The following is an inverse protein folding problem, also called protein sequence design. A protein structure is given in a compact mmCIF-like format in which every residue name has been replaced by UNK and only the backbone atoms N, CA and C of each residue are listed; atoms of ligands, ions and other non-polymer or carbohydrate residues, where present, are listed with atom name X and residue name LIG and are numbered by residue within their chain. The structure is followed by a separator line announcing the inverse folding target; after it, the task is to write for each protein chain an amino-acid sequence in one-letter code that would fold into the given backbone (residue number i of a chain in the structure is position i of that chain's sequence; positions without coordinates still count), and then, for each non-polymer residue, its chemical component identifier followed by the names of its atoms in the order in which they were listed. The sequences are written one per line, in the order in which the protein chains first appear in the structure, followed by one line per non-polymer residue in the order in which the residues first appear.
data_IF_016403235233
#
_entry.id   IF_016403235233
#
_cell.length_a   1.000
_cell.length_b   1.000
_cell.length_c   1.000
_cell.angle_alpha   90.00
_cell.angle_beta   90.00
_cell.angle_gamma   90.00
#
_symmetry.space_group_name_H-M   'P 1'
#
loop_
_entity.id
_entity.type
_entity.pdbx_description
1 polymer ?
#
# COMPACT_ATOMS: atom_id res chain seq x y z
N UNK A 1 14.26 -26.86 11.61
CA UNK A 1 13.80 -25.77 10.56
C UNK A 1 12.67 -25.08 10.20
N UNK A 2 11.59 -26.17 10.30
CA UNK A 2 9.93 -25.41 10.21
C UNK A 2 9.48 -24.62 10.96
N UNK A 3 9.76 -24.73 12.21
CA UNK A 3 9.69 -23.65 13.26
C UNK A 3 9.99 -22.59 13.53
N UNK A 4 11.44 -22.59 12.89
CA UNK A 4 12.24 -20.94 12.97
C UNK A 4 11.63 -19.95 11.78
N UNK A 5 11.63 -20.95 11.06
CA UNK A 5 10.52 -20.15 9.58
C UNK A 5 9.16 -19.56 9.89
N UNK A 6 8.55 -20.82 11.10
CA UNK A 6 7.06 -19.92 11.51
C UNK A 6 7.30 -18.87 12.11
N UNK A 7 7.93 -18.68 13.13
CA UNK A 7 8.58 -17.70 13.96
C UNK A 7 9.48 -16.39 13.36
N UNK A 8 10.13 -16.51 12.23
CA UNK A 8 10.82 -15.01 11.40
C UNK A 8 9.41 -14.74 10.32
N UNK A 9 8.56 -15.76 10.38
CA UNK A 9 7.26 -15.02 9.70
C UNK A 9 6.36 -14.21 10.50
N UNK A 10 6.01 -14.88 11.39
CA UNK A 10 5.35 -14.33 12.74
C UNK A 10 5.77 -13.04 13.05
N UNK A 11 7.16 -12.79 13.22
CA UNK A 11 7.96 -11.84 13.59
C UNK A 11 7.82 -10.61 12.91
N UNK A 12 8.54 -10.93 11.49
CA UNK A 12 7.71 -10.20 10.40
C UNK A 12 6.55 -9.66 10.24
N UNK A 13 5.40 -10.32 10.31
CA UNK A 13 4.16 -9.94 10.09
C UNK A 13 3.64 -8.96 11.52
N UNK A 14 4.14 -9.13 12.34
CA UNK A 14 3.89 -8.19 13.59
C UNK A 14 4.50 -6.88 13.52
N UNK A 15 5.98 -7.24 12.63
CA UNK A 15 7.03 -5.97 12.51
C UNK A 15 6.21 -5.02 11.30
N UNK A 16 5.54 -5.52 10.37
CA UNK A 16 4.70 -4.80 9.25
C UNK A 16 3.49 -4.41 9.90
N UNK A 17 2.75 -5.33 10.61
CA UNK A 17 1.88 -4.49 12.01
C UNK A 17 2.29 -3.48 12.19
N UNK A 18 3.06 -3.23 12.94
CA UNK A 18 3.47 -2.44 13.95
C UNK A 18 4.06 -1.06 13.28
N UNK A 19 4.55 -1.54 12.00
CA UNK A 19 4.71 -0.19 10.98
C UNK A 19 3.21 0.67 10.46
N UNK A 20 2.33 -0.39 10.15
CA UNK A 20 0.84 0.16 9.77
C UNK A 20 0.09 0.58 10.83
N UNK A 21 0.34 0.04 12.01
CA UNK A 21 -0.51 1.04 13.10
C UNK A 21 0.10 1.96 13.51
N UNK A 22 1.72 2.14 13.25
CA UNK A 22 2.25 3.32 13.37
C UNK A 22 1.42 4.40 12.98
N UNK A 23 1.93 4.63 11.47
CA UNK A 23 1.24 4.95 10.35
C UNK A 23 -0.42 5.66 11.22
N UNK A 24 -0.76 4.88 11.08
CA UNK A 24 -2.46 4.85 11.53
C UNK A 24 -2.51 6.19 13.08
N UNK A 25 -1.41 5.79 14.33
CA UNK A 25 -1.14 6.34 14.95
C UNK A 25 -0.64 7.80 15.02
N UNK A 26 0.29 8.04 13.74
CA UNK A 26 0.61 9.31 13.30
C UNK A 26 -0.14 10.18 12.74
N UNK A 27 -0.56 9.85 12.15
CA UNK A 27 -1.94 10.57 11.30
C UNK A 27 -2.90 10.92 11.93
N UNK A 28 -3.54 9.88 13.29
CA UNK A 28 -4.54 10.74 14.40
C UNK A 28 -3.76 11.25 15.03
N UNK A 29 -2.60 11.36 15.07
CA UNK A 29 -1.96 12.11 16.50
C UNK A 29 -1.49 13.66 15.54
N UNK A 30 -1.35 13.68 14.08
CA UNK A 30 -1.29 14.94 13.58
C UNK A 30 -2.61 15.17 13.24
N UNK A 31 -3.56 14.82 12.84
CA UNK A 31 -4.89 15.48 13.38
C UNK A 31 -5.40 16.06 14.09
N UNK A 32 -4.88 15.41 15.40
CA UNK A 32 -5.21 15.86 16.52
C UNK A 32 -4.42 16.92 17.11
N UNK A 33 -3.19 17.02 16.73
CA UNK A 33 -2.22 18.60 16.85
C UNK A 33 -2.43 19.62 15.96
N UNK A 34 -3.13 19.48 14.70
CA UNK A 34 -3.08 20.23 13.80
C UNK A 34 -4.90 20.71 14.23
N UNK A 35 -4.97 21.70 14.86
CA UNK A 35 -6.07 22.35 14.60
C UNK A 35 -7.42 23.03 13.76
N UNK A 36 -6.73 22.96 12.60
CA UNK A 36 -7.53 23.67 11.38
C UNK A 36 -8.09 22.69 10.65
N UNK A 37 -8.73 22.94 10.10
CA UNK A 37 -9.61 21.66 9.05
C UNK A 37 -9.01 21.26 7.74
N UNK A 38 -8.00 23.06 7.41
CA UNK A 38 -7.80 22.73 5.87
C UNK A 38 -6.16 22.49 6.02
N UNK A 39 -5.72 22.64 7.38
CA UNK A 39 -4.39 21.74 7.07
C UNK A 39 -4.36 20.44 7.13
N UNK A 40 -5.61 19.52 8.34
CA UNK A 40 -5.90 18.25 7.62
C UNK A 40 -5.71 17.41 6.22
N UNK A 41 -6.92 18.37 5.99
CA UNK A 41 -7.36 18.26 4.30
C UNK A 41 -5.96 18.48 3.59
N UNK A 42 -4.55 19.15 3.92
CA UNK A 42 -3.66 19.72 2.96
C UNK A 42 -2.58 17.98 3.48
N UNK A 43 -2.82 17.97 4.56
CA UNK A 43 -2.09 16.67 4.85
C UNK A 43 -2.78 15.59 4.10
N UNK A 44 -3.87 14.81 4.37
CA UNK A 44 -4.49 13.78 3.72
C UNK A 44 -4.03 14.18 2.45
N UNK A 45 -4.31 15.32 1.70
CA UNK A 45 -3.94 15.08 -0.02
C UNK A 45 -2.41 14.73 -0.26
N UNK A 46 -1.39 15.35 0.88
CA UNK A 46 -0.12 15.11 0.73
C UNK A 46 0.08 14.10 1.32
N UNK A 47 -0.39 13.07 2.05
CA UNK A 47 0.07 12.02 2.16
C UNK A 47 -0.68 10.58 1.24
N UNK A 48 -1.96 10.91 1.09
CA UNK A 48 -2.53 10.09 0.02
C UNK A 48 -2.07 9.95 -1.27
N UNK A 49 -1.52 11.47 -1.55
CA UNK A 49 -0.96 11.74 -2.80
C UNK A 49 0.62 11.43 -3.19
N UNK A 50 1.22 11.10 -2.09
CA UNK A 50 2.81 10.76 -2.12
C UNK A 50 2.38 9.22 -2.13
N UNK A 51 1.69 8.44 -1.51
CA UNK A 51 1.70 6.68 -1.51
C UNK A 51 1.22 6.80 -2.46
N UNK A 52 0.24 7.47 -3.21
CA UNK A 52 -0.15 6.89 -4.57
C UNK A 52 0.96 7.25 -5.84
N UNK A 53 1.59 8.30 -5.70
CA UNK A 53 2.62 8.70 -6.77
C UNK A 53 3.89 7.12 -6.50
N UNK A 54 4.25 7.32 -5.10
CA UNK A 54 5.16 6.08 -4.77
C UNK A 54 4.61 4.66 -5.50
N UNK A 55 3.28 4.55 -5.23
CA UNK A 55 2.77 2.94 -5.52
C UNK A 55 3.27 3.20 -7.57
N UNK A 56 2.60 4.12 -7.74
CA UNK A 56 2.73 4.20 -9.16
C UNK A 56 3.66 4.00 -10.03
N UNK A 57 4.90 4.78 -9.26
CA UNK A 57 5.81 4.68 -9.51
C UNK A 57 7.27 3.25 -9.31
N UNK A 58 6.59 2.51 -8.99
CA UNK A 58 6.94 1.40 -8.02
C UNK A 58 6.32 0.41 -8.78
N UNK A 59 5.40 0.40 -9.05
CA UNK A 59 4.38 -0.74 -9.88
C UNK A 59 4.73 -0.80 -11.30
N UNK A 60 4.67 0.61 -12.02
CA UNK A 60 5.97 0.56 -13.34
C UNK A 60 6.90 0.38 -13.15
N UNK A 61 8.07 0.45 -11.93
CA UNK A 61 9.40 0.09 -12.41
C UNK A 61 9.60 -1.62 -12.02
N UNK A 62 8.63 -2.07 -11.29
CA UNK A 62 8.23 -3.50 -11.52
C UNK A 62 8.07 -3.80 -12.56
N UNK A 63 6.78 -3.35 -13.33
CA UNK A 63 6.25 -4.16 -14.53
C UNK A 63 7.51 -3.77 -15.56
N UNK A 64 8.10 -2.60 -15.64
CA UNK A 64 9.62 -2.33 -16.43
C UNK A 64 10.65 -3.33 -16.35
N UNK A 65 11.23 -3.81 -15.45
CA UNK A 65 12.18 -4.73 -14.61
C UNK A 65 11.58 -6.20 -14.92
N UNK A 66 10.66 -6.87 -14.93
CA UNK A 66 9.91 -7.62 -15.35
C UNK A 66 10.22 -7.95 -16.55
N UNK A 67 9.45 -7.60 -17.32
CA UNK A 67 9.92 -7.45 -19.31
C UNK A 67 11.57 -7.30 -19.61
N UNK A 68 12.54 -6.99 -18.71
CA UNK A 68 14.06 -7.04 -18.96
C UNK A 68 14.75 -8.70 -18.68
N UNK A 69 14.17 -9.22 -17.16
CA UNK A 69 14.71 -10.23 -16.74
C UNK A 69 13.87 -11.47 -17.34
N UNK A 70 12.50 -11.07 -17.72
CA UNK A 70 11.31 -12.61 -18.05
C UNK A 70 11.35 -13.28 -17.08
N UNK A 71 11.54 -14.64 -17.45
CA UNK A 71 10.94 -15.41 -16.37
C UNK A 71 12.42 -17.02 -16.58
N UNK A 72 13.02 -16.73 -15.56
CA UNK A 72 14.01 -17.21 -15.25
C UNK A 72 13.86 -19.32 -14.25
N UNK A 73 14.64 -19.97 -14.59
CA UNK A 73 14.35 -21.28 -14.01
C UNK A 73 15.11 -21.59 -12.69
N UNK A 74 14.83 -21.76 -11.56
CA UNK A 74 14.77 -22.22 -10.12
C UNK A 74 16.27 -22.38 -10.48
N UNK A 75 17.39 -22.38 -9.58
CA UNK A 75 18.72 -22.45 -9.39
C UNK A 75 19.76 -22.45 -10.38
N UNK A 76 19.33 -21.24 -11.58
CA UNK A 76 20.11 -20.29 -12.63
C UNK A 76 20.97 -19.30 -11.60
N UNK A 77 22.02 -18.99 -12.70
CA UNK A 77 22.70 -17.73 -11.76
C UNK A 77 21.74 -16.70 -11.77
N UNK A 78 20.69 -16.17 -12.73
CA UNK A 78 19.75 -15.15 -12.82
C UNK A 78 18.87 -15.03 -11.78
N UNK A 79 18.61 -15.95 -10.73
CA UNK A 79 17.31 -15.80 -10.13
C UNK A 79 17.44 -15.25 -9.25
N UNK A 80 18.43 -14.79 -8.97
CA UNK A 80 18.82 -13.11 -8.23
C UNK A 80 18.29 -12.02 -8.55
N UNK A 81 18.24 -12.03 -10.12
CA UNK A 81 17.44 -10.66 -10.20
C UNK A 81 16.39 -10.80 -10.36
N UNK A 82 15.52 -12.30 -10.64
CA UNK A 82 14.12 -12.54 -10.80
C UNK A 82 13.72 -12.40 -9.15
N UNK A 83 14.18 -12.47 -8.01
CA UNK A 83 14.23 -12.19 -6.34
C UNK A 83 14.50 -11.03 -6.33
N UNK A 84 14.77 -9.84 -7.32
CA UNK A 84 14.79 -8.48 -7.28
C UNK A 84 13.57 -8.03 -7.47
N UNK A 85 12.92 -8.62 -8.33
CA UNK A 85 11.53 -8.13 -9.41
C UNK A 85 10.40 -8.77 -8.70
N UNK A 86 10.63 -9.22 -7.87
CA UNK A 86 9.31 -10.21 -6.87
C UNK A 86 9.38 -8.85 -5.57
N UNK A 87 10.65 -8.67 -5.41
CA UNK A 87 10.82 -7.87 -4.26
C UNK A 87 10.00 -6.34 -4.43
N UNK A 88 10.45 -5.93 -5.88
CA UNK A 88 9.63 -4.39 -5.85
C UNK A 88 8.37 -4.56 -6.54
N UNK A 89 7.88 -6.07 -6.44
CA UNK A 89 6.06 -6.46 -6.57
C UNK A 89 5.76 -6.01 -4.89
N UNK A 90 6.58 -6.68 -4.22
CA UNK A 90 6.08 -7.00 -2.71
C UNK A 90 6.21 -5.58 -2.38
N UNK A 91 6.74 -4.95 -2.22
CA UNK A 91 7.22 -3.36 -2.39
C UNK A 91 6.11 -2.61 -2.65
N UNK A 92 5.41 -2.68 -3.89
CA UNK A 92 4.12 -2.11 -4.67
C UNK A 92 3.01 -2.28 -3.71
N UNK A 93 2.59 -3.69 -3.60
CA UNK A 93 1.81 -4.47 -2.60
C UNK A 93 1.62 -3.33 -1.08
N UNK A 94 3.06 -3.52 -0.61
CA UNK A 94 3.15 -2.90 0.45
C UNK A 94 2.27 -1.20 1.01
N UNK A 95 3.11 -0.65 -0.53
CA UNK A 95 2.75 0.64 -0.74
C UNK A 95 1.18 0.98 -0.59
N UNK A 96 0.28 0.03 -1.60
CA UNK A 96 -1.21 -0.33 -1.41
C UNK A 96 -1.65 0.02 -0.01
N UNK A 97 -1.55 -1.47 0.56
CA UNK A 97 -1.32 -1.27 2.19
C UNK A 97 -1.57 -0.43 2.85
N UNK A 98 -0.03 0.02 3.02
CA UNK A 98 -0.23 1.96 3.71
C UNK A 98 -1.10 2.95 3.15
N UNK A 99 -1.48 2.94 1.78
CA UNK A 99 -2.65 3.81 1.47
C UNK A 99 -3.88 3.23 1.79
N UNK A 100 -4.34 2.28 2.20
CA UNK A 100 -5.95 1.86 3.07
C UNK A 100 -5.51 2.13 4.30
N UNK A 101 -4.56 1.44 5.06
CA UNK A 101 -4.05 2.22 6.18
C UNK A 101 -4.48 3.52 6.73
N UNK A 102 -3.84 4.74 5.57
CA UNK A 102 -3.71 6.23 5.45
C UNK A 102 -5.21 6.66 5.52
N UNK A 103 -5.73 5.92 4.62
CA UNK A 103 -6.97 6.38 4.34
C UNK A 103 -8.29 5.85 5.69
N UNK A 104 -8.14 4.55 5.92
CA UNK A 104 -8.81 4.54 7.46
C UNK A 104 -8.59 5.63 8.19
N UNK A 105 -7.33 5.76 8.57
CA UNK A 105 -7.05 6.96 9.35
C UNK A 105 -8.04 8.05 9.23
N UNK A 106 -7.87 8.38 8.19
CA UNK A 106 -8.36 9.89 7.55
C UNK A 106 -10.15 9.72 7.88
N UNK A 107 -10.55 8.43 7.45
CA UNK A 107 -11.57 7.95 7.77
C UNK A 107 -12.60 8.17 8.90
N UNK A 108 -11.69 7.60 10.22
CA UNK A 108 -11.82 7.34 11.40
C UNK A 108 -11.95 9.08 12.16
N UNK A 109 -10.66 9.93 11.22
CA UNK A 109 -10.52 11.54 11.99
C UNK A 109 -11.99 12.29 11.25
N UNK A 110 -12.65 12.01 9.91
CA UNK A 110 -13.75 12.89 9.53
C UNK A 110 -14.68 12.75 10.67
N UNK A 111 -15.33 11.83 11.38
CA UNK A 111 -16.16 11.27 11.87
C UNK A 111 -16.39 12.85 13.33
N UNK A 112 -14.36 13.24 13.80
CA UNK A 112 -14.22 14.53 14.68
C UNK A 112 -13.89 15.30 14.27
N UNK A 113 -13.91 15.93 12.58
CA UNK A 113 -13.48 16.83 12.05
C UNK A 113 -14.89 17.68 11.53
N UNK A 114 -15.33 16.95 11.02
CA UNK A 114 -16.66 17.62 10.17
C UNK A 114 -18.09 17.57 11.06
N UNK A 115 -18.49 18.55 11.64
CA UNK A 115 -19.66 18.80 12.20
C UNK A 115 -20.95 19.02 10.87
N UNK A 116 -20.99 19.61 9.70
CA UNK A 116 -21.70 19.50 8.64
C UNK A 116 -21.64 18.19 8.34
N UNK A 117 -23.07 17.83 8.17
CA UNK A 117 -23.28 16.30 7.20
C UNK A 117 -23.00 16.71 6.05
N UNK A 118 -22.95 17.89 5.32
CA UNK A 118 -22.78 17.95 3.54
C UNK A 118 -21.17 17.31 3.51
N UNK A 119 -20.46 18.14 4.49
CA UNK A 119 -18.62 18.09 3.75
C UNK A 119 -18.52 16.76 4.63
N UNK A 120 -19.11 16.14 5.75
CA UNK A 120 -18.86 14.66 5.91
C UNK A 120 -19.04 13.88 5.25
N UNK A 121 -20.50 14.00 4.16
CA UNK A 121 -20.74 13.02 3.19
C UNK A 121 -20.31 12.94 1.95
N UNK A 122 -19.56 14.26 1.23
CA UNK A 122 -18.67 14.30 0.56
C UNK A 122 -16.93 14.04 0.70
N UNK A 123 -16.46 14.24 1.92
CA UNK A 123 -15.24 13.21 2.27
C UNK A 123 -15.13 11.94 2.16
N UNK A 124 -15.84 11.47 2.54
CA UNK A 124 -16.54 9.95 2.75
C UNK A 124 -16.83 9.61 1.75
N UNK A 125 -17.59 10.30 0.37
CA UNK A 125 -17.83 10.10 -0.74
C UNK A 125 -16.39 9.69 -1.76
N UNK A 126 -15.62 10.89 -1.52
CA UNK A 126 -14.66 10.80 -2.10
C UNK A 126 -12.87 10.23 -1.33
N UNK A 127 -13.16 9.13 -0.12
CA UNK A 127 -12.73 8.39 0.57
C UNK A 127 -13.09 7.15 -0.31
N UNK A 128 -14.58 7.03 -0.40
CA UNK A 128 -15.01 5.69 -0.90
C UNK A 128 -14.42 4.98 -2.41
N UNK A 129 -14.68 6.93 -2.99
CA UNK A 129 -14.37 6.44 -4.64
C UNK A 129 -12.49 6.18 -5.06
N UNK A 130 -11.72 6.13 -4.02
CA UNK A 130 -10.51 6.25 -3.79
C UNK A 130 -9.83 4.82 -3.34
N UNK A 131 -10.95 4.17 -2.42
CA UNK A 131 -11.28 2.81 -2.38
C UNK A 131 -11.12 1.68 -3.34
N UNK A 132 -12.27 2.25 -4.10
CA UNK A 132 -12.53 1.76 -6.04
C UNK A 132 -10.78 1.86 -6.52
N UNK A 133 -10.46 2.99 -6.60
CA UNK A 133 -9.44 3.27 -7.26
C UNK A 133 -7.86 2.54 -6.83
N UNK A 134 -8.22 2.06 -5.46
CA UNK A 134 -7.05 1.63 -4.63
C UNK A 134 -7.11 -0.19 -5.05
N UNK A 135 -8.70 -0.23 -4.97
CA UNK A 135 -9.07 -1.79 -5.49
C UNK A 135 -8.52 -2.25 -7.37
N UNK A 136 -8.86 -1.26 -7.80
CA UNK A 136 -8.28 -1.15 -9.02
C UNK A 136 -7.01 -1.47 -9.47
N UNK A 137 -6.55 -0.77 -8.76
CA UNK A 137 -4.57 -0.93 -8.85
C UNK A 137 -3.84 -2.39 -8.21
N UNK A 138 -4.44 -2.36 -6.82
CA UNK A 138 -4.02 -3.90 -6.86
C UNK A 138 -4.79 -5.03 -7.57
N UNK A 139 -5.99 -4.60 -8.41
CA UNK A 139 -6.09 -6.14 -9.61
C UNK A 139 -5.43 -5.75 -10.75
N UNK A 140 -4.21 -4.21 -10.98
CA UNK A 140 -3.49 -4.12 -12.32
C UNK A 140 -2.60 -5.05 -11.82
N UNK A 141 -2.17 -4.60 -10.46
CA UNK A 141 -0.52 -5.24 -10.53
C UNK A 141 -0.73 -6.22 -10.32
N UNK A 142 -1.67 -7.44 -9.61
CA UNK A 142 -1.94 -8.52 -9.54
C UNK A 142 -2.03 -8.97 -11.17
N UNK A 143 -2.50 -8.72 -12.12
CA UNK A 143 -2.49 -8.81 -13.15
C UNK A 143 -1.18 -8.85 -14.05
N UNK A 144 -0.78 -7.66 -13.94
CA UNK A 144 0.82 -7.49 -14.06
C UNK A 144 1.65 -8.77 -13.99
N UNK A 145 1.57 -9.15 -12.60
CA UNK A 145 2.75 -10.05 -11.64
C UNK A 145 2.02 -11.44 -12.72
N UNK A 146 0.81 -11.59 -12.71
CA UNK A 146 0.84 -13.03 -13.21
C UNK A 146 0.84 -13.14 -14.80
N UNK A 147 0.80 -11.82 -15.48
CA UNK A 147 1.05 -12.39 -16.76
C UNK A 147 2.86 -12.53 -17.23
N UNK A 148 3.56 -12.09 -16.12
CA UNK A 148 4.38 -12.08 -16.33
C UNK A 148 6.03 -12.67 -15.51
N UNK A 149 4.93 -13.93 -15.76
CA UNK A 149 5.34 -15.27 -14.67
C UNK A 149 6.09 -15.08 -12.70
N UNK A 150 5.42 -14.67 -12.89
CA UNK A 150 5.72 -13.58 -11.50
C UNK A 150 4.96 -13.93 -10.28
N UNK A 151 3.57 -14.14 -10.87
CA UNK A 151 2.31 -14.34 -9.74
C UNK A 151 2.16 -15.69 -9.44
N UNK A 152 1.72 -16.38 -7.96
CA UNK A 152 1.36 -17.43 -7.96
C UNK A 152 0.16 -18.25 -8.30
N UNK A 153 1.01 -19.11 -9.21
CA UNK A 153 -0.31 -20.32 -9.97
C UNK A 153 -0.78 -20.78 -8.88
N UNK A 154 -1.28 -20.46 -8.49
CA UNK A 154 -2.89 -21.40 -7.37
C UNK A 154 -2.15 -21.96 -6.39
N UNK A 155 -2.71 -21.67 -5.29
CA UNK A 155 -3.82 -22.46 -4.47
C UNK A 155 -4.83 -22.49 -4.87
#
# INVERSE_FOLDING_TARGET
MKRIAAFLFAFFNRLMFAFDSLILVLIVGACFWLKNLQQILWLEAGTLGLFTLLFLLTGRWAARRSLAVGTVRRGSPQEKDADKVLRIFSLAEWLLEMLLYAMLGFFIMSFFMFDGRFGFWLHNGLLAALCIGLYCAERWLGRVRKQRGYGEYGL
#
